data_IF_743402493412
#
_entry.id   IF_743402493412
#
_cell.length_a   1.000
_cell.length_b   1.000
_cell.length_c   1.000
_cell.angle_alpha   90.00
_cell.angle_beta   90.00
_cell.angle_gamma   90.00
#
_symmetry.space_group_name_H-M   'P 1'
#
loop_
_entity.id
_entity.type
_entity.pdbx_description
1 polymer ?
#
# COMPACT_ATOMS: atom_id res chain seq x y z
N UNK A 1 -3.98 69.35 5.53
CA UNK A 1 -5.12 68.98 4.74
C UNK A 1 -4.25 68.20 4.04
N UNK A 2 -5.21 67.00 4.14
CA UNK A 2 -4.23 64.98 3.51
C UNK A 2 -4.02 65.11 2.03
N UNK A 3 -3.34 64.68 1.93
CA UNK A 3 -3.23 63.11 0.86
C UNK A 3 -4.20 63.12 -0.74
N UNK A 4 -3.92 62.98 -1.49
CA UNK A 4 -4.06 61.71 -1.70
C UNK A 4 -3.51 62.04 -3.48
N UNK A 5 -2.47 61.10 -3.89
CA UNK A 5 -2.16 61.12 -5.45
C UNK A 5 -2.15 59.69 -5.74
N UNK A 6 -3.43 59.05 -6.71
CA UNK A 6 -3.55 57.49 -6.70
C UNK A 6 -2.52 57.04 -7.53
N UNK A 7 -1.95 56.20 -7.24
CA UNK A 7 -1.06 55.54 -8.19
C UNK A 7 -1.83 54.18 -8.64
N UNK A 8 -2.24 54.60 -10.03
CA UNK A 8 -2.87 53.11 -10.97
C UNK A 8 -1.83 51.99 -11.05
N UNK A 9 -2.09 50.55 -10.01
CA UNK A 9 -1.39 49.51 -10.35
C UNK A 9 -1.43 49.44 -11.89
N UNK A 10 -0.65 48.03 -12.54
CA UNK A 10 -0.35 48.23 -13.31
C UNK A 10 -0.92 47.10 -14.11
N UNK A 11 -1.43 46.88 -15.16
CA UNK A 11 -3.30 45.97 -15.56
C UNK A 11 -2.46 44.80 -16.13
N UNK A 12 -0.74 44.47 -16.07
CA UNK A 12 -0.26 43.45 -16.49
C UNK A 12 -0.06 42.13 -15.58
N UNK A 13 -0.40 42.21 -14.33
CA UNK A 13 -0.08 41.34 -13.70
C UNK A 13 -1.78 40.48 -13.76
N UNK A 14 -2.59 41.50 -13.40
CA UNK A 14 -4.13 40.52 -14.29
C UNK A 14 -4.25 39.78 -15.51
N UNK A 15 -3.51 40.56 -16.69
CA UNK A 15 -3.42 39.71 -17.78
C UNK A 15 -2.27 38.18 -17.85
N UNK A 16 -1.37 38.50 -17.17
CA UNK A 16 -0.40 37.13 -16.78
C UNK A 16 -1.38 36.08 -16.07
N UNK A 17 -2.31 36.51 -14.78
CA UNK A 17 -2.91 35.85 -14.36
C UNK A 17 -4.16 35.26 -15.06
N UNK A 18 -4.63 35.93 -16.01
CA UNK A 18 -6.42 35.69 -16.59
C UNK A 18 -5.25 34.66 -17.95
N UNK A 19 -4.00 34.62 -18.20
CA UNK A 19 -3.43 33.62 -19.16
C UNK A 19 -3.08 32.33 -18.94
N UNK A 20 -2.55 32.51 -17.60
CA UNK A 20 -2.32 31.40 -16.73
C UNK A 20 -3.42 30.54 -16.37
N UNK A 21 -4.63 31.31 -15.65
CA UNK A 21 -6.05 30.71 -15.39
C UNK A 21 -6.24 30.10 -16.86
N UNK A 22 -6.57 30.38 -18.13
CA UNK A 22 -6.85 29.95 -19.29
C UNK A 22 -6.12 28.71 -19.75
N UNK A 23 -4.93 28.93 -19.09
CA UNK A 23 -3.77 27.78 -19.68
C UNK A 23 -3.78 26.60 -18.62
N UNK A 24 -4.17 26.86 -17.06
CA UNK A 24 -5.16 25.41 -16.38
C UNK A 24 -6.54 25.06 -16.73
N UNK A 25 -7.51 26.02 -17.36
CA UNK A 25 -8.68 25.65 -17.90
C UNK A 25 -8.25 24.63 -18.97
N UNK A 26 -7.16 25.12 -19.97
CA UNK A 26 -7.36 24.60 -21.25
C UNK A 26 -6.24 22.89 -20.91
N UNK A 27 -5.48 22.60 -19.56
CA UNK A 27 -4.34 21.57 -19.23
C UNK A 27 -5.41 20.85 -18.62
N UNK A 28 -6.65 21.25 -18.06
CA UNK A 28 -7.74 20.75 -16.86
C UNK A 28 -8.78 19.78 -17.94
N UNK A 29 -9.07 20.75 -19.55
CA UNK A 29 -10.19 20.10 -19.99
C UNK A 29 -9.06 19.16 -21.02
N UNK A 30 -7.65 18.95 -21.63
CA UNK A 30 -7.22 18.01 -21.85
C UNK A 30 -7.49 16.97 -21.08
N UNK A 31 -6.96 16.86 -19.70
CA UNK A 31 -6.69 15.99 -18.80
C UNK A 31 -8.05 15.40 -18.88
N UNK A 32 -9.24 15.92 -18.55
CA UNK A 32 -10.38 14.92 -18.80
C UNK A 32 -11.03 14.57 -19.62
N UNK A 33 -10.74 15.30 -21.16
CA UNK A 33 -10.74 14.09 -22.25
C UNK A 33 -9.67 13.24 -21.96
N UNK A 34 -8.58 12.96 -21.38
CA UNK A 34 -7.69 11.74 -21.45
C UNK A 34 -7.68 10.62 -21.06
N UNK A 35 -8.71 11.22 -19.65
CA UNK A 35 -9.19 10.19 -18.42
C UNK A 35 -10.46 9.56 -18.88
N UNK A 36 -11.16 10.55 -19.76
CA UNK A 36 -12.54 10.15 -20.34
C UNK A 36 -12.63 8.64 -21.40
N UNK A 37 -11.04 9.53 -22.31
CA UNK A 37 -10.86 8.34 -23.26
C UNK A 37 -10.15 6.77 -22.90
N UNK A 38 -9.19 7.50 -21.57
CA UNK A 38 -8.76 6.04 -20.75
C UNK A 38 -9.89 5.01 -20.05
N UNK A 39 -11.29 5.29 -19.32
CA UNK A 39 -12.07 5.22 -18.82
C UNK A 39 -12.80 4.04 -19.68
N UNK A 40 -12.85 4.77 -20.92
CA UNK A 40 -13.46 4.51 -22.34
C UNK A 40 -12.82 3.37 -22.96
N UNK A 41 -11.44 3.22 -22.96
CA UNK A 41 -10.74 2.49 -23.64
C UNK A 41 -10.62 0.98 -22.34
N UNK A 42 -11.01 1.31 -21.18
CA UNK A 42 -10.93 0.14 -20.50
C UNK A 42 -12.02 -0.76 -20.37
N UNK A 43 -12.89 -0.02 -20.56
CA UNK A 43 -14.85 -0.26 -21.06
C UNK A 43 -14.45 -1.11 -21.80
N UNK A 44 -13.90 -0.67 -23.00
CA UNK A 44 -13.89 -1.46 -24.24
C UNK A 44 -12.80 -2.20 -24.71
N UNK A 45 -11.57 -2.84 -23.49
CA UNK A 45 -10.67 -3.33 -23.57
C UNK A 45 -9.45 -3.01 -24.15
N UNK A 46 -9.18 -1.95 -24.75
CA UNK A 46 -8.02 -0.66 -25.68
C UNK A 46 -7.16 -0.62 -24.79
N UNK A 47 -5.93 -0.63 -25.46
CA UNK A 47 -4.52 -0.16 -24.58
C UNK A 47 -4.43 -1.22 -22.86
N UNK A 48 -4.71 -2.16 -22.80
CA UNK A 48 -4.24 -2.88 -22.10
C UNK A 48 -2.81 -3.13 -22.37
N UNK A 49 -1.76 -3.28 -21.52
CA UNK A 49 -0.28 -3.45 -21.87
C UNK A 49 -0.68 -5.59 -21.65
N UNK A 50 -0.51 -6.10 -23.16
CA UNK A 50 -0.70 -7.31 -23.24
C UNK A 50 0.37 -8.11 -22.13
N UNK A 51 -0.22 -8.12 -20.74
CA UNK A 51 0.54 -9.39 -20.54
C UNK A 51 0.76 -10.51 -21.04
N UNK A 52 1.97 -11.64 -20.80
CA UNK A 52 1.65 -12.96 -21.74
C UNK A 52 0.75 -13.66 -20.53
N UNK A 53 -0.45 -13.71 -21.70
CA UNK A 53 -1.62 -15.03 -21.40
C UNK A 53 -2.48 -15.05 -20.10
N UNK A 54 -3.36 -15.09 -20.38
CA UNK A 54 -4.29 -15.69 -18.94
C UNK A 54 -3.64 -16.34 -17.92
N UNK A 55 -4.33 -16.34 -16.65
CA UNK A 55 -3.52 -16.98 -15.44
C UNK A 55 -2.67 -18.30 -16.08
N UNK A 56 -1.14 -18.12 -15.88
CA UNK A 56 -1.00 -19.30 -16.25
C UNK A 56 -0.87 -20.47 -14.91
N UNK A 57 -1.65 -21.76 -15.29
CA UNK A 57 -0.56 -22.70 -14.36
C UNK A 57 0.41 -22.89 -14.37
N UNK A 58 1.15 -22.44 -13.42
CA UNK A 58 2.92 -22.22 -13.83
C UNK A 58 3.27 -23.88 -13.73
N UNK A 59 3.68 -24.18 -15.05
CA UNK A 59 4.10 -25.67 -15.07
C UNK A 59 5.52 -25.80 -14.06
N UNK A 60 5.88 -25.21 -13.56
CA UNK A 60 6.93 -24.93 -12.53
C UNK A 60 6.73 -24.36 -11.26
N UNK A 61 5.83 -24.51 -10.55
CA UNK A 61 5.27 -24.35 -9.35
C UNK A 61 5.98 -25.33 -8.47
N UNK A 62 6.44 -25.28 -7.97
CA UNK A 62 7.76 -26.45 -7.33
C UNK A 62 6.96 -27.86 -6.29
N UNK A 63 5.46 -27.23 -5.91
CA UNK A 63 4.45 -27.80 -5.14
C UNK A 63 4.98 -28.16 -3.99
N UNK A 64 5.81 -27.07 -3.50
CA UNK A 64 6.47 -27.06 -2.17
C UNK A 64 5.59 -27.14 -1.05
N UNK A 65 5.57 -28.25 0.03
CA UNK A 65 4.58 -28.45 0.89
C UNK A 65 5.55 -28.23 2.79
N UNK A 66 4.69 -27.54 3.73
CA UNK A 66 5.50 -27.93 4.79
C UNK A 66 6.49 -26.96 4.86
N UNK A 67 7.67 -27.15 5.90
CA UNK A 67 8.26 -26.25 6.60
C UNK A 67 9.37 -25.80 5.84
N UNK A 68 9.73 -24.74 5.05
CA UNK A 68 11.43 -24.26 4.26
C UNK A 68 11.60 -23.15 3.95
N UNK A 69 12.76 -22.91 3.28
CA UNK A 69 13.48 -21.34 3.27
C UNK A 69 13.21 -21.09 1.22
N UNK A 70 12.70 -19.97 0.95
CA UNK A 70 13.13 -19.70 -0.32
C UNK A 70 13.99 -18.07 -0.66
N UNK A 71 14.40 -17.99 -1.72
CA UNK A 71 15.29 -17.01 -2.46
C UNK A 71 14.13 -16.12 -2.98
N UNK A 72 13.80 -14.80 -2.47
CA UNK A 72 13.09 -14.29 -3.27
C UNK A 72 13.31 -12.63 -3.99
N UNK A 73 13.19 -12.44 -5.06
CA UNK A 73 13.61 -11.61 -6.16
C UNK A 73 12.78 -10.57 -5.57
N UNK A 74 13.48 -9.05 -5.89
CA UNK A 74 12.20 -7.58 -6.23
C UNK A 74 13.02 -6.48 -6.12
N UNK A 75 12.56 -5.83 -6.40
CA UNK A 75 12.76 -4.20 -6.84
C UNK A 75 13.45 -3.41 -5.67
N UNK A 76 14.38 -2.46 -5.62
CA UNK A 76 14.66 -2.19 -3.92
C UNK A 76 15.01 -0.57 -4.54
N UNK A 77 14.16 0.73 -4.17
CA UNK A 77 14.07 1.98 -4.50
C UNK A 77 15.48 2.49 -3.89
N UNK A 78 15.90 1.72 -2.82
CA UNK A 78 17.64 2.00 -2.40
C UNK A 78 18.72 1.71 -3.47
N UNK A 79 18.58 1.01 -4.18
CA UNK A 79 19.29 0.83 -5.18
C UNK A 79 19.08 1.31 -6.70
N UNK A 80 18.17 2.44 -6.77
CA UNK A 80 17.34 3.18 -7.95
C UNK A 80 16.84 2.04 -8.44
N UNK A 81 16.03 1.47 -7.89
CA UNK A 81 14.82 -0.02 -8.74
C UNK A 81 15.41 -0.92 -9.44
N UNK A 82 17.14 -1.62 -8.35
CA UNK A 82 17.85 -2.84 -9.26
C UNK A 82 17.12 -3.87 -8.38
N UNK A 83 17.24 -5.06 -9.21
CA UNK A 83 16.96 -6.13 -8.51
C UNK A 83 17.73 -6.81 -7.48
N UNK A 84 16.93 -7.20 -5.93
CA UNK A 84 17.83 -7.42 -5.28
C UNK A 84 17.17 -9.23 -4.69
N UNK A 85 17.75 -9.67 -3.92
CA UNK A 85 16.78 -11.22 -3.51
C UNK A 85 17.54 -10.95 -2.16
N UNK A 86 15.97 -11.82 -0.90
CA UNK A 86 16.61 -12.23 0.15
C UNK A 86 15.79 -13.47 0.77
N UNK A 87 16.15 -14.00 1.96
CA UNK A 87 15.75 -15.37 2.02
C UNK A 87 14.34 -14.96 2.77
N UNK A 88 13.23 -16.15 2.69
CA UNK A 88 12.07 -15.76 3.19
C UNK A 88 11.66 -17.27 3.93
N UNK A 89 11.45 -17.40 5.49
CA UNK A 89 10.74 -18.48 5.52
C UNK A 89 9.04 -18.96 4.75
N UNK A 90 8.65 -20.13 5.14
CA UNK A 90 7.24 -20.55 4.50
C UNK A 90 6.87 -22.15 5.72
N UNK A 91 5.89 -21.91 6.27
CA UNK A 91 5.70 -22.82 6.55
C UNK A 91 4.05 -23.14 6.52
N UNK A 92 3.79 -24.37 6.26
CA UNK A 92 2.21 -24.50 6.28
C UNK A 92 1.46 -24.21 7.30
N UNK A 93 2.15 -24.93 8.75
CA UNK A 93 1.43 -25.00 10.10
C UNK A 93 0.82 -23.82 10.31
N UNK A 94 1.87 -22.70 9.65
CA UNK A 94 0.97 -21.17 9.94
C UNK A 94 -0.74 -21.48 9.95
N UNK A 95 -1.56 -21.39 9.17
CA UNK A 95 -2.29 -21.91 8.62
C UNK A 95 -3.18 -22.78 9.23
N UNK A 96 -3.17 -23.12 10.44
CA UNK A 96 -3.66 -24.11 11.41
C UNK A 96 -3.27 -23.27 13.11
N UNK A 97 -3.03 -22.41 13.24
CA UNK A 97 -2.65 -21.79 14.39
C UNK A 97 -3.61 -20.82 14.49
N UNK A 98 -3.76 -20.40 15.64
CA UNK A 98 -5.06 -18.97 15.87
C UNK A 98 -4.23 -17.95 15.36
N UNK A 99 -5.00 -17.30 14.06
CA UNK A 99 -4.94 -16.36 13.73
C UNK A 99 -4.56 -14.96 14.34
N UNK A 100 -5.44 -15.10 15.74
CA UNK A 100 -5.24 -13.97 16.35
C UNK A 100 -3.34 -13.16 17.54
N UNK A 101 -2.59 -15.01 17.20
CA UNK A 101 -1.64 -14.67 17.61
C UNK A 101 -0.43 -14.31 16.44
N UNK A 102 0.27 -13.19 17.27
CA UNK A 102 1.59 -12.49 15.73
C UNK A 102 2.40 -13.61 15.26
N UNK A 103 2.68 -13.97 14.31
CA UNK A 103 3.47 -14.70 13.86
C UNK A 103 4.64 -14.13 13.04
N UNK A 104 5.60 -13.53 13.57
CA UNK A 104 6.68 -13.22 13.27
C UNK A 104 7.75 -13.29 11.90
N UNK A 105 7.51 -14.54 11.44
CA UNK A 105 8.16 -15.14 10.87
C UNK A 105 7.48 -15.15 9.44
N UNK A 106 5.78 -15.47 9.31
CA UNK A 106 4.60 -14.93 8.44
C UNK A 106 4.67 -13.41 7.99
N UNK A 107 4.81 -12.84 9.29
CA UNK A 107 4.64 -11.39 9.59
C UNK A 107 5.91 -10.40 8.23
N UNK A 108 7.12 -11.58 8.24
CA UNK A 108 8.71 -11.54 7.53
C UNK A 108 8.20 -11.60 6.07
N UNK A 109 7.60 -12.92 5.80
CA UNK A 109 7.24 -13.35 4.38
C UNK A 109 6.56 -12.52 3.78
N UNK A 110 5.22 -11.94 5.06
CA UNK A 110 4.13 -10.37 4.28
C UNK A 110 4.87 -9.73 3.53
N UNK A 111 6.06 -9.15 4.72
CA UNK A 111 6.85 -7.97 4.52
C UNK A 111 7.41 -7.97 2.58
N UNK A 112 8.15 -9.20 2.68
CA UNK A 112 9.03 -9.25 1.48
C UNK A 112 7.71 -9.55 0.11
N UNK A 113 6.39 -10.17 0.43
CA UNK A 113 5.61 -10.42 -0.43
C UNK A 113 4.96 -9.19 -1.21
N UNK A 114 4.75 -7.89 -0.33
CA UNK A 114 4.38 -6.85 0.00
C UNK A 114 5.60 -6.16 -0.78
N UNK A 115 6.29 -6.16 -1.24
CA UNK A 115 7.43 -5.54 -1.75
C UNK A 115 7.36 -6.08 -3.58
N UNK A 116 7.12 -7.18 -3.26
CA UNK A 116 7.32 -7.85 -4.53
C UNK A 116 5.75 -7.63 -5.54
N UNK A 117 4.93 -6.85 -4.79
CA UNK A 117 3.71 -6.50 -5.36
C UNK A 117 3.98 -5.05 -5.72
N UNK A 118 5.14 -4.35 -5.37
CA UNK A 118 5.25 -3.59 -5.91
C UNK A 118 6.34 -3.12 -7.27
N UNK A 119 7.09 -4.33 -7.11
CA UNK A 119 8.22 -4.90 -8.25
C UNK A 119 7.46 -5.24 -9.80
N UNK A 120 6.36 -5.40 -9.53
CA UNK A 120 6.06 -7.06 -10.40
C UNK A 120 4.71 -5.45 -11.53
N UNK A 121 4.80 -4.30 -11.16
CA UNK A 121 4.45 -3.34 -12.14
C UNK A 121 5.07 -3.06 -13.15
N UNK A 122 6.10 -3.06 -13.00
CA UNK A 122 7.67 -3.38 -13.99
C UNK A 122 7.59 -4.42 -14.80
N UNK A 123 6.93 -5.03 -14.66
CA UNK A 123 6.44 -6.30 -15.84
C UNK A 123 5.43 -5.73 -16.81
N UNK A 124 3.97 -5.16 -16.27
CA UNK A 124 3.18 -4.37 -16.74
C UNK A 124 3.09 -3.01 -17.96
N UNK A 125 4.46 -2.50 -17.80
CA UNK A 125 4.85 -1.47 -19.00
C UNK A 125 5.20 -1.45 -19.99
N UNK A 126 5.00 -0.89 -21.38
CA UNK A 126 5.11 -0.87 -22.73
C UNK A 126 6.44 -1.07 -22.70
N UNK A 127 6.63 -2.15 -23.46
CA UNK A 127 8.45 -2.20 -23.51
C UNK A 127 9.17 -3.13 -22.82
N UNK A 128 8.93 -3.04 -21.36
CA UNK A 128 9.50 -3.42 -20.30
C UNK A 128 10.29 -4.70 -20.57
N UNK A 129 11.71 -5.48 -20.15
CA UNK A 129 12.15 -6.51 -19.89
C UNK A 129 11.53 -7.25 -18.71
N UNK A 130 11.11 -6.63 -17.56
CA UNK A 130 11.22 -6.85 -16.07
C UNK A 130 10.88 -8.49 -16.04
N UNK A 131 11.34 -8.79 -15.05
CA UNK A 131 10.36 -9.85 -14.58
C UNK A 131 9.19 -9.79 -13.69
N UNK A 132 8.44 -11.51 -14.23
CA UNK A 132 7.28 -11.46 -13.45
C UNK A 132 7.24 -11.68 -12.37
N UNK A 133 7.80 -10.80 -11.32
CA UNK A 133 8.75 -10.95 -9.85
C UNK A 133 7.65 -11.70 -8.49
N UNK A 134 6.61 -11.53 -8.86
CA UNK A 134 5.36 -11.82 -7.88
C UNK A 134 5.10 -13.38 -8.61
N UNK A 135 4.67 -13.59 -9.77
CA UNK A 135 4.59 -14.84 -10.32
C UNK A 135 5.80 -15.94 -9.73
N UNK A 136 6.95 -15.12 -10.15
CA UNK A 136 8.14 -16.26 -9.80
C UNK A 136 8.37 -16.26 -8.54
N UNK A 137 8.20 -15.63 -7.04
CA UNK A 137 7.84 -15.97 -6.04
C UNK A 137 6.96 -16.51 -5.55
N UNK A 138 5.37 -16.53 -6.06
CA UNK A 138 4.74 -17.36 -5.19
C UNK A 138 5.13 -18.90 -6.17
N UNK A 139 5.62 -18.85 -6.94
CA UNK A 139 5.91 -20.46 -7.77
C UNK A 139 6.92 -21.00 -6.39
N UNK A 140 8.22 -19.98 -6.54
CA UNK A 140 9.15 -20.76 -5.47
C UNK A 140 8.19 -21.19 -3.89
N UNK A 141 7.10 -20.41 -3.27
CA UNK A 141 6.40 -20.47 -2.29
C UNK A 141 5.80 -21.71 -2.87
N UNK A 142 5.54 -22.32 -3.51
CA UNK A 142 4.68 -23.33 -4.47
C UNK A 142 3.21 -22.79 -4.19
N UNK A 143 2.96 -21.65 -4.45
CA UNK A 143 1.58 -21.12 -5.25
C UNK A 143 1.24 -21.82 -6.17
N UNK A 144 -0.15 -22.05 -6.76
CA UNK A 144 -0.78 -21.97 -8.27
C UNK A 144 -1.72 -21.48 -8.44
N UNK A 145 -2.41 -21.61 -9.02
CA UNK A 145 -3.38 -20.67 -10.23
C UNK A 145 -2.97 -18.91 -9.38
N UNK A 146 -1.54 -18.57 -10.13
CA UNK A 146 -1.87 -17.06 -9.74
C UNK A 146 -1.88 -16.46 -10.99
N UNK A 147 -2.94 -15.20 -10.40
CA UNK A 147 -3.44 -14.03 -10.84
C UNK A 147 -2.81 -13.22 -10.58
N UNK A 148 -2.23 -12.23 -11.47
CA UNK A 148 -1.22 -10.84 -11.89
C UNK A 148 -2.47 -9.90 -12.35
N UNK A 149 -3.51 -10.41 -13.00
CA UNK A 149 -4.57 -9.85 -13.83
C UNK A 149 -4.96 -8.42 -14.00
N UNK A 150 -5.41 -8.19 -12.69
CA UNK A 150 -5.54 -6.61 -11.79
C UNK A 150 -4.32 -5.37 -12.70
N UNK A 151 -3.02 -5.66 -12.41
CA UNK A 151 -1.61 -5.07 -12.98
C UNK A 151 -2.15 -4.38 -14.20
N UNK A 152 -2.53 -5.40 -15.04
CA UNK A 152 -2.73 -4.64 -16.90
C UNK A 152 -2.80 -3.44 -17.42
N UNK A 153 -4.20 -3.21 -16.32
CA UNK A 153 -4.75 -1.82 -16.74
C UNK A 153 -3.74 -0.46 -15.51
N UNK A 154 -3.09 -0.81 -14.82
CA UNK A 154 -2.48 -0.20 -13.46
C UNK A 154 -1.33 0.50 -13.81
N UNK A 155 -0.50 -0.10 -14.47
CA UNK A 155 1.07 -0.39 -14.21
C UNK A 155 1.54 0.78 -14.98
N UNK A 156 1.33 1.18 -15.43
CA UNK A 156 1.70 2.71 -16.76
C UNK A 156 2.02 4.03 -16.18
N UNK A 157 3.12 4.38 -15.53
CA UNK A 157 3.14 6.22 -14.96
C UNK A 157 2.61 7.26 -15.51
N UNK A 158 1.93 7.20 -16.37
CA UNK A 158 0.96 8.37 -17.40
C UNK A 158 -0.25 7.90 -16.85
N UNK A 159 -0.89 7.02 -16.45
CA UNK A 159 -1.86 6.49 -16.10
C UNK A 159 -2.47 7.06 -14.41
N UNK A 160 -1.56 6.62 -13.29
CA UNK A 160 -1.29 7.13 -12.67
C UNK A 160 -1.35 8.87 -11.81
N UNK A 161 -0.61 9.42 -12.84
CA UNK A 161 -0.29 11.12 -12.91
C UNK A 161 -2.11 11.43 -13.69
N UNK A 162 -2.51 11.35 -14.01
CA UNK A 162 -3.60 11.44 -14.47
C UNK A 162 -4.81 11.54 -13.45
N UNK A 163 -4.98 9.77 -12.94
CA UNK A 163 -6.05 9.55 -12.08
C UNK A 163 -5.79 10.32 -11.07
N UNK A 164 -4.43 10.42 -10.23
CA UNK A 164 -4.22 11.38 -9.17
C UNK A 164 -5.29 13.12 -9.13
N UNK A 165 -4.27 13.49 -10.80
CA UNK A 165 -4.72 14.64 -10.50
C UNK A 165 -6.58 15.03 -11.13
N UNK A 166 -7.40 13.88 -11.71
CA UNK A 166 -8.60 14.02 -11.98
C UNK A 166 -9.49 13.35 -10.49
N UNK A 167 -8.95 12.91 -9.62
CA UNK A 167 -9.86 12.35 -8.98
C UNK A 167 -10.89 11.46 -9.64
N UNK A 168 -9.94 10.77 -10.32
CA UNK A 168 -10.95 9.44 -10.91
C UNK A 168 -10.77 8.42 -10.19
N UNK A 169 -10.95 7.65 -8.94
CA UNK A 169 -11.25 5.87 -8.97
C UNK A 169 -9.58 5.46 -9.13
N UNK A 170 -9.11 5.81 -8.09
CA UNK A 170 -7.42 4.99 -7.73
C UNK A 170 -7.96 3.75 -7.36
N UNK A 171 -7.81 2.93 -8.51
CA UNK A 171 -7.87 1.34 -8.59
C UNK A 171 -6.54 0.64 -8.65
N UNK A 172 -6.51 0.29 -7.18
CA UNK A 172 -4.90 -0.36 -6.43
C UNK A 172 -5.05 -1.91 -7.14
N UNK A 173 -3.85 -2.20 -8.03
CA UNK A 173 -3.31 -3.55 -8.13
C UNK A 173 -3.24 -4.42 -7.41
N UNK A 174 -3.03 -6.06 -7.34
CA UNK A 174 -3.56 -6.88 -6.20
C UNK A 174 -2.85 -8.28 -7.46
N UNK A 175 -2.12 -9.34 -6.56
CA UNK A 175 -2.13 -10.34 -7.27
C UNK A 175 -3.00 -11.29 -5.81
N UNK A 176 -3.68 -12.36 -6.75
CA UNK A 176 -3.97 -13.16 -5.74
C UNK A 176 -3.59 -14.59 -6.50
N UNK A 177 -3.46 -15.57 -5.42
CA UNK A 177 -3.29 -16.91 -5.99
C UNK A 177 -3.38 -18.10 -4.67
N UNK A 178 -3.38 -18.78 -5.13
CA UNK A 178 -4.11 -20.23 -4.34
C UNK A 178 -2.67 -21.31 -3.80
N UNK A 179 -2.53 -21.99 -2.78
CA UNK A 179 -1.94 -23.12 -2.33
C UNK A 179 -2.95 -24.01 -1.78
N UNK A 180 -2.32 -25.37 -1.52
CA UNK A 180 -2.58 -26.73 -0.73
C UNK A 180 -1.59 -26.38 0.49
N UNK A 181 -2.08 -26.42 1.54
CA UNK A 181 -1.42 -25.92 2.67
C UNK A 181 -1.61 -27.48 4.06
N UNK A 182 -0.90 -28.13 4.07
CA UNK A 182 -1.19 -29.48 5.25
C UNK A 182 -0.16 -29.33 6.08
N UNK A 183 -0.79 -29.80 7.67
CA UNK A 183 -0.52 -29.27 8.49
C UNK A 183 0.21 -30.69 9.10
N UNK A 184 0.98 -30.63 10.02
CA UNK A 184 1.79 -32.32 10.42
C UNK A 184 0.84 -33.54 10.61
N UNK A 185 -0.57 -33.15 11.01
CA UNK A 185 -1.35 -34.14 11.74
C UNK A 185 -1.98 -34.66 10.63
N UNK A 186 -2.50 -33.89 9.53
CA UNK A 186 -2.70 -33.92 7.98
C UNK A 186 -3.88 -33.50 7.72
N UNK A 187 -4.24 -32.42 8.53
CA UNK A 187 -5.09 -31.63 8.06
C UNK A 187 -4.95 -30.44 7.03
N UNK A 188 -5.64 -30.68 5.81
CA UNK A 188 -5.46 -29.68 4.27
C UNK A 188 -6.60 -28.47 4.81
N UNK A 189 -5.58 -27.37 4.22
CA UNK A 189 -6.53 -26.16 3.75
C UNK A 189 -6.25 -25.39 2.49
N UNK A 190 -7.26 -24.80 1.55
CA UNK A 190 -6.83 -24.34 0.34
C UNK A 190 -6.76 -22.79 1.17
N UNK A 191 -5.09 -22.39 0.87
CA UNK A 191 -5.09 -20.76 1.00
C UNK A 191 -5.05 -20.08 0.05
N UNK A 192 -5.99 -19.37 -0.13
CA UNK A 192 -5.82 -17.76 -1.08
C UNK A 192 -4.58 -16.97 -0.40
N UNK A 193 -3.91 -16.41 -1.21
CA UNK A 193 -3.02 -15.19 -0.60
C UNK A 193 -3.71 -14.00 -1.54
N UNK A 194 -3.69 -12.71 -0.79
CA UNK A 194 -3.80 -11.54 -1.59
C UNK A 194 -2.96 -10.72 -1.40
N UNK A 195 -1.82 -10.65 -2.40
CA UNK A 195 -0.36 -9.55 -1.74
C UNK A 195 -1.31 -8.55 -2.74
N UNK A 196 -1.46 -7.14 -2.11
CA UNK A 196 -1.70 -5.85 -2.75
C UNK A 196 -0.39 -4.65 -3.09
N UNK A 197 -0.60 -4.10 -4.13
CA UNK A 197 0.17 -3.28 -4.61
C UNK A 197 -0.02 -1.90 -3.77
N UNK A 198 1.60 -1.63 -3.47
CA UNK A 198 1.12 0.07 -2.90
C UNK A 198 1.80 1.00 -4.01
N UNK A 199 2.21 2.65 -3.80
CA UNK A 199 2.75 3.13 -4.33
C UNK A 199 4.56 2.87 -4.55
N UNK A 200 4.86 3.36 -6.09
CA UNK A 200 6.27 3.56 -6.40
C UNK A 200 6.95 4.62 -6.34
N UNK A 201 7.84 4.85 -5.49
CA UNK A 201 8.46 5.75 -5.56
C UNK A 201 8.21 7.67 -5.97
N UNK A 202 8.22 8.05 -7.29
CA UNK A 202 7.72 9.29 -7.43
C UNK A 202 6.09 10.00 -7.19
N UNK A 203 5.47 8.72 -6.93
CA UNK A 203 4.17 8.67 -6.74
C UNK A 203 4.06 9.98 -5.06
N UNK A 204 4.61 8.99 -4.40
CA UNK A 204 4.79 9.58 -2.83
C UNK A 204 5.07 11.41 -2.76
N UNK A 205 5.89 11.54 -3.92
CA UNK A 205 6.63 13.20 -4.24
C UNK A 205 5.29 13.95 -4.47
N UNK A 206 4.37 13.27 -5.64
CA UNK A 206 3.19 13.94 -6.65
C UNK A 206 2.26 13.87 -5.26
N UNK A 207 2.15 13.19 -4.24
CA UNK A 207 1.56 13.36 -3.18
C UNK A 207 1.55 14.23 -2.11
N UNK A 208 2.65 14.57 -1.79
CA UNK A 208 3.27 15.60 -1.67
C UNK A 208 3.33 17.28 -2.09
N UNK A 209 3.16 16.92 -3.63
CA UNK A 209 3.15 18.26 -4.22
C UNK A 209 1.67 18.57 -4.69
N UNK A 210 0.76 18.45 -3.61
CA UNK A 210 -0.53 18.65 -4.26
C UNK A 210 -0.60 20.77 -4.66
N UNK A 211 -1.04 20.24 -5.68
CA UNK A 211 -1.45 21.61 -6.59
C UNK A 211 -2.60 22.22 -6.53
N UNK A 212 -3.00 22.97 -6.83
CA UNK A 212 -3.98 24.25 -6.25
C UNK A 212 -5.40 23.65 -5.62
N UNK A 213 -5.53 23.96 -4.07
CA UNK A 213 -6.55 23.80 -3.51
C UNK A 213 -8.27 23.73 -3.89
N UNK A 214 -8.00 24.40 -5.14
CA UNK A 214 -9.22 24.95 -5.87
C UNK A 214 -9.68 23.89 -6.80
N UNK A 215 -9.36 23.21 -7.43
CA UNK A 215 -9.37 22.13 -8.44
C UNK A 215 -10.36 20.59 -7.93
N UNK A 216 -9.87 20.59 -6.49
CA UNK A 216 -10.17 19.42 -5.74
C UNK A 216 -11.22 19.48 -5.22
N UNK A 217 -12.29 18.32 -5.38
CA UNK A 217 -13.68 18.19 -4.12
C UNK A 217 -12.75 17.34 -3.27
N UNK A 218 -12.92 17.60 -2.58
CA UNK A 218 -11.82 17.06 -1.33
C UNK A 218 -13.16 16.91 -0.34
N UNK A 219 -14.11 15.65 -1.06
CA UNK A 219 -15.21 15.40 0.30
C UNK A 219 -14.09 14.04 0.28
N UNK A 220 -13.60 13.78 1.59
CA UNK A 220 -13.21 12.64 1.94
C UNK A 220 -11.33 12.55 1.48
N UNK A 221 -10.50 12.63 2.38
CA UNK A 221 -8.96 12.10 1.73
C UNK A 221 -9.04 10.65 1.19
N UNK A 222 -8.83 10.38 0.19
CA UNK A 222 -9.39 9.52 -0.53
C UNK A 222 -9.80 7.77 0.38
N UNK A 223 -10.87 7.71 0.75
CA UNK A 223 -11.46 6.50 1.78
C UNK A 223 -12.02 5.71 1.01
N UNK A 224 -12.81 6.20 -0.53
CA UNK A 224 -13.34 5.54 -1.10
C UNK A 224 -12.95 4.97 -2.06
N UNK A 225 -11.09 5.12 -2.58
CA UNK A 225 -10.63 4.33 -3.40
C UNK A 225 -10.09 3.03 -3.07
N UNK A 226 -9.77 3.13 -1.69
CA UNK A 226 -9.33 1.88 -1.18
C UNK A 226 -10.56 0.92 -0.60
N UNK A 227 -11.73 1.66 -0.04
CA UNK A 227 -12.60 0.38 -0.27
C UNK A 227 -13.41 0.11 -1.55
N UNK A 228 -13.25 0.64 -2.37
CA UNK A 228 -13.28 0.48 -3.71
C UNK A 228 -12.49 -0.60 -3.80
N UNK A 229 -11.37 -0.83 -3.69
CA UNK A 229 -10.30 -2.04 -4.23
C UNK A 229 -10.22 -3.00 -3.41
N UNK A 230 -10.60 -2.83 -1.90
CA UNK A 230 -11.34 -3.38 -1.18
C UNK A 230 -12.45 -4.39 -1.48
N UNK A 231 -13.54 -4.03 -1.88
CA UNK A 231 -14.33 -4.48 -2.39
C UNK A 231 -14.07 -5.47 -3.54
N UNK A 232 -13.28 -5.12 -4.89
CA UNK A 232 -13.02 -5.95 -5.99
C UNK A 232 -12.32 -7.40 -5.31
N UNK A 233 -11.29 -7.25 -4.52
CA UNK A 233 -10.65 -8.28 -3.94
C UNK A 233 -11.88 -9.12 -3.62
N UNK A 234 -12.23 -8.57 -2.85
CA UNK A 234 -13.57 -9.32 -1.82
C UNK A 234 -14.35 -10.12 -3.14
N UNK A 235 -14.89 -9.49 -4.08
CA UNK A 235 -15.86 -9.93 -4.99
C UNK A 235 -14.92 -11.12 -5.48
N UNK A 236 -13.62 -10.73 -6.45
CA UNK A 236 -12.77 -11.95 -7.21
C UNK A 236 -12.59 -13.10 -5.88
N UNK A 237 -12.12 -12.57 -4.79
CA UNK A 237 -12.33 -13.96 -3.60
C UNK A 237 -13.49 -15.00 -3.93
N UNK A 238 -14.42 -14.45 -3.25
CA UNK A 238 -15.69 -14.63 -3.37
C UNK A 238 -16.41 -15.68 -5.05
N UNK A 239 -15.45 -15.28 -6.42
CA UNK A 239 -15.67 -15.75 -7.69
C UNK A 239 -14.88 -17.13 -7.58
N UNK A 240 -13.54 -16.63 -7.00
CA UNK A 240 -12.61 -17.64 -6.79
C UNK A 240 -13.08 -19.14 -6.10
N UNK A 241 -13.86 -18.21 -4.91
CA UNK A 241 -14.25 -19.99 -3.90
C UNK A 241 -15.15 -20.33 -3.71
N UNK A 242 -16.29 -19.59 -4.71
CA UNK A 242 -17.64 -20.58 -5.06
C UNK A 242 -17.29 -21.56 -6.24
N UNK A 243 -16.17 -21.68 -6.72
CA UNK A 243 -16.06 -21.87 -8.50
C UNK A 243 -15.03 -23.21 -7.55
N UNK A 244 -14.29 -23.29 -6.73
CA UNK A 244 -13.62 -24.64 -6.07
C UNK A 244 -14.31 -25.21 -5.45
N UNK A 245 -14.64 -24.37 -4.34
CA UNK A 245 -15.72 -25.26 -2.65
C UNK A 245 -16.82 -25.69 -3.31
N UNK A 246 -17.42 -25.09 -4.22
CA UNK A 246 -19.08 -25.48 -4.80
C UNK A 246 -19.68 -26.05 -3.54
N UNK A 247 -20.63 -27.12 -3.30
CA UNK A 247 -21.32 -27.52 -2.60
C UNK A 247 -20.70 -27.74 -1.12
N UNK A 248 -19.08 -27.98 -1.01
CA UNK A 248 -18.19 -27.88 -0.10
C UNK A 248 -18.50 -27.34 1.20
N UNK A 249 -18.51 -25.90 0.95
CA UNK A 249 -18.67 -24.75 2.17
C UNK A 249 -16.98 -24.47 1.72
N UNK A 250 -16.95 -23.59 3.23
CA UNK A 250 -15.89 -22.43 3.32
C UNK A 250 -14.97 -23.13 4.50
N UNK A 251 -14.89 -24.22 4.84
CA UNK A 251 -14.67 -24.66 6.45
C UNK A 251 -13.33 -25.24 6.46
N UNK A 252 -12.49 -25.11 4.92
CA UNK A 252 -11.21 -25.85 4.42
C UNK A 252 -10.56 -24.82 3.72
N UNK A 253 -11.15 -23.48 4.06
CA UNK A 253 -10.56 -22.30 3.05
C UNK A 253 -9.97 -21.91 4.38
N UNK A 254 -8.44 -21.25 3.79
CA UNK A 254 -7.81 -19.56 4.24
C UNK A 254 -7.63 -18.88 3.64
N UNK A 255 -7.59 -17.93 4.36
CA UNK A 255 -7.32 -16.08 3.42
C UNK A 255 -6.33 -15.54 3.89
N UNK A 256 -4.70 -15.10 3.45
CA UNK A 256 -3.62 -14.26 3.97
C UNK A 256 -3.68 -13.46 3.25
N UNK A 257 -3.56 -11.73 3.80
CA UNK A 257 -3.73 -10.70 3.25
C UNK A 257 -2.63 -9.79 3.50
N UNK A 258 -1.64 -9.29 2.56
CA UNK A 258 -0.53 -8.26 2.74
C UNK A 258 -0.54 -7.71 1.84
N UNK A 259 0.15 -6.44 2.15
CA UNK A 259 0.68 -5.22 1.33
C UNK A 259 1.04 -4.37 2.47
N UNK A 260 1.73 -3.06 1.50
CA UNK A 260 2.38 -1.73 2.26
C UNK A 260 2.07 -0.62 1.64
N UNK A 261 1.80 0.20 2.37
CA UNK A 261 1.94 1.74 2.42
C UNK A 261 0.04 1.43 1.69
N UNK A 262 -0.43 1.95 0.50
CA UNK A 262 -1.45 1.94 0.12
C UNK A 262 -1.81 0.48 -0.03
N UNK A 263 -1.20 -0.17 -0.17
CA UNK A 263 -1.77 -1.27 -0.66
C UNK A 263 -1.74 -2.32 0.56
N UNK A 264 -0.60 -1.82 1.81
CA UNK A 264 -1.55 -1.77 3.39
C UNK A 264 -3.33 -1.56 3.54
N UNK A 265 -3.51 -0.16 3.32
CA UNK A 265 -4.67 0.07 3.68
C UNK A 265 -5.41 -0.49 2.78
N UNK A 266 -5.82 -0.98 1.73
CA UNK A 266 -6.70 -1.84 1.02
C UNK A 266 -6.46 -3.27 1.30
N UNK A 267 -5.28 -3.93 1.83
CA UNK A 267 -5.37 -5.31 2.18
C UNK A 267 -5.72 -5.01 3.95
N UNK A 268 -5.72 -4.05 4.60
CA UNK A 268 -6.62 -4.07 5.88
C UNK A 268 -7.87 -3.67 5.63
N UNK A 269 -8.30 -2.97 5.28
CA UNK A 269 -9.77 -3.15 4.38
C UNK A 269 -10.35 -4.44 3.98
N UNK A 270 -10.04 -4.63 3.19
CA UNK A 270 -10.60 -6.43 2.24
C UNK A 270 -10.18 -7.77 3.91
N UNK A 271 -9.58 -7.28 4.73
CA UNK A 271 -9.42 -8.25 5.73
C UNK A 271 -10.43 -8.11 6.44
N UNK A 272 -10.47 -6.44 6.99
CA UNK A 272 -11.49 -6.31 7.47
C UNK A 272 -13.59 -6.91 6.93
N UNK A 273 -13.47 -6.86 5.60
CA UNK A 273 -14.37 -7.25 4.85
C UNK A 273 -14.82 -8.54 5.06
N UNK A 274 -13.80 -9.48 5.06
CA UNK A 274 -13.52 -11.19 5.17
C UNK A 274 -14.15 -11.23 6.60
N UNK A 275 -13.50 -10.21 7.13
CA UNK A 275 -14.02 -10.97 8.73
C UNK A 275 -15.20 -10.53 9.34
N UNK A 276 -15.89 -9.28 8.51
CA UNK A 276 -17.24 -9.04 8.85
C UNK A 276 -18.12 -9.76 8.00
N UNK A 277 -17.68 -10.43 7.45
CA UNK A 277 -18.59 -11.87 6.22
C UNK A 277 -19.07 -12.93 7.13
N UNK A 278 -17.99 -13.10 8.11
CA UNK A 278 -18.34 -14.58 8.91
C UNK A 278 -19.40 -14.30 9.73
N UNK A 279 -19.80 -12.97 10.15
CA UNK A 279 -21.04 -13.11 10.53
C UNK A 279 -22.63 -13.13 9.64
N UNK A 280 -22.21 -13.01 8.29
CA UNK A 280 -23.24 -13.32 7.44
C UNK A 280 -23.80 -14.89 7.05
N UNK A 281 -24.25 -14.44 5.51
CA UNK A 281 -24.39 -15.98 5.00
C UNK A 281 -23.53 -15.96 3.75
N UNK A 282 -22.34 -15.34 3.62
CA UNK A 282 -21.64 -15.49 2.41
C UNK A 282 -20.10 -15.33 3.11
N UNK A 283 -19.83 -16.26 3.74
CA UNK A 283 -18.58 -16.34 4.28
C UNK A 283 -17.37 -17.12 3.83
N UNK A 284 -16.68 -15.81 3.23
CA UNK A 284 -15.67 -16.59 2.67
C UNK A 284 -14.63 -17.89 3.00
N UNK A 285 -14.10 -17.70 4.33
CA UNK A 285 -13.50 -18.10 5.03
C UNK A 285 -13.93 -18.41 6.63
N UNK A 286 -13.52 -19.11 7.02
CA UNK A 286 -13.78 -19.15 9.19
C UNK A 286 -12.59 -18.05 9.66
N UNK A 287 -13.37 -17.03 10.56
CA UNK A 287 -12.92 -16.20 11.29
C UNK A 287 -11.30 -16.59 11.46
N UNK A 288 -11.35 -18.06 12.14
CA UNK A 288 -9.82 -18.98 12.89
C UNK A 288 -9.10 -18.98 11.75
N UNK A 289 -9.70 -18.71 10.33
CA UNK A 289 -8.39 -19.12 9.16
C UNK A 289 -8.16 -17.95 8.38
N UNK A 290 -8.66 -16.46 9.08
CA UNK A 290 -8.36 -15.19 8.00
C UNK A 290 -6.75 -14.25 8.38
N UNK A 291 -5.54 -14.34 7.98
CA UNK A 291 -4.66 -13.34 8.29
C UNK A 291 -4.39 -12.42 7.72
N UNK A 292 -3.91 -11.73 8.39
CA UNK A 292 -3.81 -10.11 7.74
C UNK A 292 -2.42 -9.95 8.53
N UNK A 293 -1.83 -9.02 7.41
CA UNK A 293 -0.16 -8.86 7.82
C UNK A 293 0.39 -7.41 7.23
N UNK A 294 0.01 -6.21 7.33
CA UNK A 294 0.34 -5.01 7.00
C UNK A 294 0.85 -4.20 6.86
N UNK A 295 1.93 -3.15 6.53
CA UNK A 295 3.42 -2.90 6.54
C UNK A 295 3.32 -1.07 6.12
N UNK A 296 3.50 -0.27 6.83
CA UNK A 296 3.42 1.23 7.05
C UNK A 296 1.92 1.37 6.82
N UNK A 297 0.92 1.21 7.04
CA UNK A 297 -0.49 0.99 7.13
C UNK A 297 -0.81 2.62 7.58
N UNK A 298 -1.24 3.38 6.45
CA UNK A 298 -1.79 4.53 6.68
C UNK A 298 -3.12 4.59 8.10
N UNK A 299 -3.43 5.96 8.52
CA UNK A 299 -4.76 5.81 8.85
C UNK A 299 -5.70 5.54 8.13
N UNK A 300 -7.07 4.99 7.94
CA UNK A 300 -8.11 4.82 6.89
C UNK A 300 -9.64 4.54 7.03
N UNK A 301 -10.06 4.66 8.18
CA UNK A 301 -11.21 4.83 8.73
C UNK A 301 -12.05 5.77 9.58
N UNK A 302 -12.50 6.28 9.79
CA UNK A 302 -13.00 6.38 10.78
C UNK A 302 -14.39 5.92 11.58
N UNK A 303 -14.46 4.16 11.34
CA UNK A 303 -14.84 3.28 12.29
C UNK A 303 -14.68 3.30 13.37
N UNK A 304 -15.23 3.65 14.79
CA UNK A 304 -15.27 3.66 16.33
C UNK A 304 -14.83 2.48 16.73
N UNK A 305 -15.04 1.44 16.07
CA UNK A 305 -15.11 -0.17 16.34
C UNK A 305 -14.34 -0.81 15.65
N UNK A 306 -13.18 -0.47 14.85
CA UNK A 306 -11.50 -1.31 14.39
C UNK A 306 -10.92 -2.11 15.39
N UNK A 307 -11.16 -1.18 16.72
CA UNK A 307 -10.22 -2.26 17.49
C UNK A 307 -10.99 -3.46 18.24
N UNK A 308 -12.35 -3.79 17.41
CA UNK A 308 -13.11 -4.84 18.21
C UNK A 308 -12.44 -6.53 17.76
N UNK A 309 -12.82 -7.05 18.68
CA UNK A 309 -11.97 -8.60 18.66
C UNK A 309 -12.35 -9.58 17.37
N UNK A 310 -13.31 -8.93 16.54
CA UNK A 310 -13.47 -9.54 15.29
C UNK A 310 -11.93 -9.37 14.33
N UNK A 311 -11.49 -8.31 14.48
CA UNK A 311 -10.12 -7.93 13.71
C UNK A 311 -8.83 -7.86 14.37
N UNK A 312 -9.11 -9.16 15.65
CA UNK A 312 -7.72 -9.20 16.19
C UNK A 312 -6.76 -9.84 15.44
N UNK A 313 -7.00 -10.62 14.25
CA UNK A 313 -6.15 -11.49 13.13
C UNK A 313 -5.50 -10.46 12.54
N UNK A 314 -5.71 -8.87 12.04
CA UNK A 314 -5.29 -8.07 11.85
C UNK A 314 -4.26 -7.10 12.27
N UNK A 315 -2.72 -7.32 11.89
CA UNK A 315 -1.91 -6.97 12.42
C UNK A 315 -1.23 -5.86 11.09
N UNK A 316 -0.87 -4.72 11.70
CA UNK A 316 -0.24 -3.11 11.08
C UNK A 316 1.55 -3.33 11.61
N UNK A 317 2.01 -3.45 11.22
CA UNK A 317 3.52 -2.91 11.27
C UNK A 317 3.75 -2.00 10.83
N UNK A 318 4.23 -1.03 11.77
CA UNK A 318 4.80 0.49 11.80
C UNK A 318 5.97 0.95 12.25
N UNK A 319 6.72 1.62 11.45
CA UNK A 319 7.80 2.42 11.79
C UNK A 319 8.03 3.63 11.90
N UNK A 320 8.39 4.06 13.56
CA UNK A 320 8.51 5.35 14.12
C UNK A 320 8.47 6.35 13.79
N UNK A 321 9.58 6.32 12.88
CA UNK A 321 10.20 7.18 11.59
C UNK A 321 9.90 7.57 9.86
N UNK A 322 8.39 6.70 10.04
CA UNK A 322 7.88 6.79 8.75
C UNK A 322 6.59 7.76 9.35
N UNK A 323 5.93 8.58 8.12
CA UNK A 323 5.58 9.47 8.50
C UNK A 323 4.14 8.68 7.72
N UNK A 324 3.77 7.50 6.95
CA UNK A 324 2.73 7.42 6.07
C UNK A 324 1.75 6.80 7.47
N UNK A 325 2.30 5.88 8.06
CA UNK A 325 1.37 5.46 9.92
C UNK A 325 0.70 6.33 10.44
N UNK A 326 1.11 7.86 10.32
CA UNK A 326 0.37 8.82 10.82
C UNK A 326 -0.19 9.77 10.04
N UNK A 327 -0.63 9.47 9.46
CA UNK A 327 -2.01 9.92 8.13
C UNK A 327 -2.82 9.19 7.48
N UNK A 328 -3.80 10.14 7.22
CA UNK A 328 -4.36 11.33 7.91
C UNK A 328 -4.12 10.94 9.71
N UNK A 329 -4.59 12.03 10.17
CA UNK A 329 -4.34 12.12 11.71
C UNK A 329 -5.17 11.79 12.38
N UNK A 330 -4.72 10.65 13.55
CA UNK A 330 -5.67 9.85 14.76
C UNK A 330 -6.15 11.19 15.21
N UNK A 331 -5.78 12.40 15.36
CA UNK A 331 -6.86 13.31 16.18
C UNK A 331 -8.04 13.55 15.42
N UNK A 332 -7.78 13.61 14.07
CA UNK A 332 -9.49 13.70 13.06
C UNK A 332 -10.42 12.86 13.34
N UNK A 333 -10.24 11.81 14.12
CA UNK A 333 -10.86 10.79 14.46
C UNK A 333 -10.82 9.21 12.62
N UNK A 334 -9.61 9.24 12.39
CA UNK A 334 -9.01 8.55 11.59
C UNK A 334 -8.31 7.10 12.14
N UNK A 335 -8.65 6.45 11.62
CA UNK A 335 -7.75 4.57 12.41
C UNK A 335 -8.06 3.72 11.43
N UNK A 336 -7.24 2.68 12.10
CA UNK A 336 -7.23 1.23 11.06
C UNK A 336 -7.76 -0.01 11.36
N UNK A 337 -8.45 -1.25 11.17
CA UNK A 337 -8.51 -2.22 11.82
C UNK A 337 -6.89 -3.34 12.07
N UNK A 338 -7.60 -3.94 13.51
CA UNK A 338 -6.79 -4.47 14.06
C UNK A 338 -5.76 -4.16 15.06
N UNK A 339 -4.68 -4.77 15.40
CA UNK A 339 -3.16 -4.21 16.21
C UNK A 339 -2.07 -3.52 15.60
N UNK A 340 -1.60 -2.89 15.83
CA UNK A 340 -0.92 -1.59 15.68
C UNK A 340 0.76 -1.82 16.81
N UNK A 341 1.76 -2.92 15.64
CA UNK A 341 2.40 -3.17 15.96
C UNK A 341 4.37 -2.26 15.89
N UNK A 342 4.17 -1.34 16.78
CA UNK A 342 5.62 -0.71 16.50
C UNK A 342 7.01 -1.20 16.26
N UNK A 343 7.73 -1.02 15.14
CA UNK A 343 9.09 -1.08 15.07
C UNK A 343 10.05 0.28 16.31
N UNK A 344 11.10 -0.86 16.50
CA UNK A 344 12.17 0.01 17.10
C UNK A 344 12.06 1.28 17.15
N UNK A 345 11.81 2.69 17.77
CA UNK A 345 11.96 3.89 17.70
C UNK A 345 13.00 4.38 17.91
N UNK A 346 14.03 5.68 17.24
CA UNK A 346 14.70 6.23 17.95
C UNK A 346 14.29 6.92 19.37
N UNK A 347 15.18 6.11 20.50
CA UNK A 347 15.10 6.79 22.10
C UNK A 347 15.28 5.89 22.93
N UNK A 348 14.31 4.37 22.10
CA UNK A 348 13.76 3.23 23.06
C UNK A 348 15.15 2.63 23.61
N UNK A 349 14.77 2.04 24.85
CA UNK A 349 15.64 0.99 25.34
C UNK A 349 16.54 0.09 24.35
N UNK A 350 17.55 0.36 23.90
CA UNK A 350 18.22 -1.11 23.38
C UNK A 350 18.27 -0.42 21.43
N UNK A 351 17.57 0.59 21.24
CA UNK A 351 17.43 0.93 20.22
C UNK A 351 18.96 0.72 19.43
N UNK A 352 20.12 1.44 19.61
CA UNK A 352 21.30 1.41 18.85
C UNK A 352 21.53 0.18 18.42
N UNK A 353 21.32 -1.14 19.10
CA UNK A 353 21.60 -2.25 19.03
C UNK A 353 21.11 -2.80 17.68
N UNK A 354 20.05 -2.69 18.31
CA UNK A 354 18.55 -3.39 17.12
C UNK A 354 19.02 -2.36 15.55
N UNK A 355 19.33 -1.12 15.96
CA UNK A 355 19.30 -0.39 14.49
C UNK A 355 20.85 -0.73 13.87
N UNK A 356 21.42 -0.98 14.24
CA UNK A 356 23.04 -1.79 14.24
C UNK A 356 22.66 -2.74 13.31
N UNK A 357 21.89 -3.93 13.76
CA UNK A 357 21.94 -5.50 13.13
C UNK A 357 20.76 -4.97 11.85
N UNK A 358 20.02 -4.41 12.14
CA UNK A 358 18.93 -3.75 10.67
C UNK A 358 19.61 -2.96 10.06
N UNK A 359 20.53 -2.30 10.36
CA UNK A 359 21.52 -1.92 9.23
C UNK A 359 22.13 -3.11 8.53
N UNK A 360 22.95 -3.68 9.16
CA UNK A 360 23.58 -5.22 8.72
C UNK A 360 22.70 -6.21 7.77
N UNK A 361 21.74 -6.10 8.18
CA UNK A 361 20.82 -6.82 7.45
C UNK A 361 20.20 -6.21 6.00
N UNK A 362 20.49 -4.95 6.28
CA UNK A 362 19.67 -4.03 4.94
C UNK A 362 21.14 -3.98 3.96
N UNK A 363 22.40 -4.09 4.09
CA UNK A 363 23.21 -4.01 3.72
C UNK A 363 23.22 -5.42 3.22
N UNK A 364 23.30 -6.57 3.51
CA UNK A 364 23.60 -7.62 3.27
C UNK A 364 22.10 -7.81 2.06
N UNK A 365 20.73 -7.61 2.48
CA UNK A 365 19.91 -7.53 1.40
C UNK A 365 19.95 -7.12 -0.01
N UNK A 366 20.89 -5.28 0.01
CA UNK A 366 20.84 -4.28 -0.81
C UNK A 366 22.01 -4.38 -1.24
N UNK A 367 22.96 -4.77 -1.05
CA UNK A 367 24.13 -4.52 -1.21
C UNK A 367 24.97 -2.93 -1.15
N UNK A 368 24.07 -1.76 -0.86
CA UNK A 368 24.36 -0.75 -0.36
C UNK A 368 23.91 -0.17 1.12
N UNK A 369 24.88 0.42 1.89
CA UNK A 369 24.23 1.40 3.09
C UNK A 369 23.08 1.97 3.23
N UNK A 370 22.39 1.70 4.60
CA UNK A 370 21.12 1.98 4.97
C UNK A 370 21.00 3.61 4.85
N UNK A 371 20.11 3.65 4.07
CA UNK A 371 19.22 5.74 3.98
C UNK A 371 18.48 5.70 5.31
N UNK A 372 18.01 5.11 6.09
CA UNK A 372 17.55 5.32 6.91
C UNK A 372 17.90 6.25 7.85
N UNK A 373 16.98 7.18 8.57
CA UNK A 373 17.26 8.38 9.41
C UNK A 373 16.34 7.74 10.79
N UNK A 374 17.14 7.46 11.47
CA UNK A 374 16.54 7.04 12.55
C UNK A 374 15.85 8.37 13.90
N UNK A 375 16.51 9.51 13.80
CA UNK A 375 15.86 10.59 14.36
C UNK A 375 14.95 11.32 13.83
N UNK A 376 14.40 10.74 12.25
CA UNK A 376 13.38 11.32 12.05
C UNK A 376 11.69 11.00 12.58
N UNK A 377 12.04 9.95 13.03
CA UNK A 377 10.95 9.84 14.47
C UNK A 377 10.55 11.00 15.09
N UNK A 378 11.35 12.03 15.44
CA UNK A 378 11.40 13.59 16.46
C UNK A 378 10.94 14.42 15.52
N UNK A 379 11.38 14.19 14.27
CA UNK A 379 10.25 15.11 13.03
C UNK A 379 9.00 15.30 12.49
N UNK A 380 8.94 13.83 12.30
CA UNK A 380 7.61 12.82 12.05
C UNK A 380 6.39 13.63 13.92
N UNK A 381 6.81 13.13 14.79
CA UNK A 381 6.52 13.68 15.70
C UNK A 381 5.65 14.98 16.12
N UNK A 382 7.25 15.73 15.27
CA UNK A 382 6.43 17.39 16.09
C UNK A 382 5.64 17.56 14.65
N UNK A 383 5.47 17.33 13.54
CA UNK A 383 4.59 17.34 12.11
C UNK A 383 3.21 16.78 12.39
N UNK A 384 3.42 15.55 13.14
CA UNK A 384 1.65 15.63 13.38
C UNK A 384 1.11 16.34 14.54
N UNK A 385 1.92 16.92 15.41
CA UNK A 385 1.56 17.76 16.54
C UNK A 385 1.23 19.06 16.12
N UNK A 386 2.05 19.64 15.47
CA UNK A 386 1.75 20.60 14.72
C UNK A 386 0.46 20.82 13.69
N UNK A 387 0.42 20.01 12.58
CA UNK A 387 -0.58 19.66 11.95
C UNK A 387 -1.96 19.43 12.96
N UNK A 388 -1.88 18.77 13.98
CA UNK A 388 -3.49 18.31 14.71
C UNK A 388 -3.71 19.57 15.49
N UNK A 389 -2.65 20.71 15.72
CA UNK A 389 -2.87 22.13 16.15
C UNK A 389 -3.55 22.65 15.30
N UNK A 390 -2.70 23.52 14.01
CA UNK A 390 -2.86 24.43 13.08
C UNK A 390 -4.13 23.94 12.35
N UNK A 391 -4.82 22.38 12.15
CA UNK A 391 -5.98 21.71 11.08
C UNK A 391 -6.81 20.92 12.02
N UNK A 392 -7.67 21.38 13.19
CA UNK A 392 -7.95 20.22 13.84
C UNK A 392 -8.76 19.73 13.67
N UNK A 393 -8.99 19.38 12.20
CA UNK A 393 -10.24 18.80 11.53
C UNK A 393 -9.86 18.89 9.83
N UNK A 394 -10.39 17.32 9.68
CA UNK A 394 -10.09 17.11 8.21
C UNK A 394 -10.93 18.35 7.25
N UNK A 395 -12.42 19.04 7.76
CA UNK A 395 -12.94 19.36 6.70
C UNK A 395 -12.20 20.94 7.18
N UNK A 396 -11.15 21.08 7.93
CA UNK A 396 -10.66 22.67 8.25
C UNK A 396 -9.61 22.31 6.79
N UNK A 397 -9.29 21.13 6.52
CA UNK A 397 -7.98 21.22 5.67
C UNK A 397 -8.46 20.91 4.25
N UNK A 398 -9.65 20.64 4.11
CA UNK A 398 -10.85 20.99 2.85
C UNK A 398 -10.87 22.55 2.78
N UNK A 399 -11.19 23.47 3.18
CA UNK A 399 -12.07 24.79 3.33
C UNK A 399 -10.96 25.60 2.87
N UNK A 400 -10.06 25.44 3.47
CA UNK A 400 -9.00 26.79 3.33
C UNK A 400 -8.21 26.89 2.54
N UNK A 401 -8.54 27.27 1.09
CA UNK A 401 -7.48 27.72 0.17
C UNK A 401 -6.22 28.70 0.28
N UNK A 402 -5.75 28.31 1.62
CA UNK A 402 -4.28 29.09 2.26
C UNK A 402 -4.13 27.92 2.95
N UNK A 403 -3.94 26.65 2.92
CA UNK A 403 -3.40 25.55 3.78
C UNK A 403 -2.48 25.23 2.78
N UNK A 404 -1.98 25.45 1.55
CA UNK A 404 -0.54 25.07 1.18
C UNK A 404 0.36 25.72 1.75
N UNK A 405 0.01 27.31 2.08
CA UNK A 405 1.72 27.99 2.80
C UNK A 405 1.66 27.58 3.70
N UNK A 406 0.82 27.35 4.85
CA UNK A 406 1.09 26.31 6.19
C UNK A 406 1.46 25.02 6.34
N UNK A 407 1.08 24.09 5.41
CA UNK A 407 1.25 22.63 5.44
C UNK A 407 3.19 22.69 4.45
N UNK A 408 3.41 23.69 3.55
CA UNK A 408 4.75 23.97 3.37
C UNK A 408 5.88 24.42 4.04
N UNK A 409 5.24 25.97 5.23
CA UNK A 409 6.31 26.08 6.25
C UNK A 409 6.01 25.19 7.07
N UNK A 410 5.02 24.26 7.98
CA UNK A 410 5.11 23.09 8.73
C UNK A 410 6.36 21.92 7.76
N UNK A 411 6.02 21.68 6.48
CA UNK A 411 7.17 20.57 5.95
C UNK A 411 8.48 21.12 6.02
N UNK A 412 8.94 23.02 5.81
CA UNK A 412 9.99 23.12 5.39
C UNK A 412 11.42 22.58 6.76
N UNK A 413 10.11 21.92 7.70
CA UNK A 413 11.76 21.62 8.69
C UNK A 413 12.21 20.06 8.55
N UNK A 414 11.32 19.46 7.03
CA UNK A 414 11.09 17.85 6.39
C UNK A 414 11.82 17.73 5.76
N UNK A 415 13.15 17.04 5.52
CA UNK A 415 13.51 16.73 4.12
C UNK A 415 12.65 15.55 3.45
N UNK A 416 11.79 15.53 2.04
CA UNK A 416 10.76 14.84 2.03
C UNK A 416 11.49 13.67 1.43
N UNK A 417 12.09 13.46 0.99
CA UNK A 417 13.34 12.42 0.48
C UNK A 417 13.70 11.83 1.19
N UNK A 418 14.21 12.02 2.60
CA UNK A 418 14.78 11.64 3.58
C UNK A 418 13.38 11.10 4.42
N UNK A 419 12.90 11.17 4.68
CA UNK A 419 11.57 10.67 5.66
C UNK A 419 10.74 9.60 4.59
N UNK A 420 10.89 9.91 3.68
CA UNK A 420 10.92 8.30 2.39
C UNK A 420 11.51 7.82 3.23
N UNK A 421 12.72 7.65 3.33
CA UNK A 421 13.65 6.09 3.55
C UNK A 421 13.47 5.54 4.42
N UNK A 422 12.63 6.03 6.05
CA UNK A 422 11.18 5.11 6.78
C UNK A 422 10.64 4.43 6.62
N UNK A 423 10.05 5.31 4.80
CA UNK A 423 8.70 4.01 4.54
C UNK A 423 9.31 3.16 3.44
N UNK A 424 11.18 3.06 2.93
CA UNK A 424 11.08 1.75 2.10
C UNK A 424 10.66 0.42 2.40
N UNK A 425 9.87 -0.09 2.09
CA UNK A 425 9.51 -1.19 1.87
C UNK A 425 11.08 -2.74 2.35
N UNK A 426 12.31 -2.11 1.95
CA UNK A 426 13.64 -2.90 1.79
C UNK A 426 13.84 -2.29 3.28
N UNK A 427 13.47 -1.30 4.05
CA UNK A 427 14.10 -1.11 5.82
C UNK A 427 13.20 -1.86 6.51
N UNK A 428 11.49 -2.02 5.86
CA UNK A 428 10.71 -2.66 6.81
C UNK A 428 10.98 -4.40 6.70
N UNK A 429 11.37 -4.69 5.69
CA UNK A 429 12.19 -6.06 5.70
C UNK A 429 13.53 -6.39 6.63
N UNK A 430 14.26 -5.05 6.77
CA UNK A 430 15.39 -5.23 6.99
C UNK A 430 15.09 -5.35 8.70
N UNK A 431 13.98 -4.59 9.23
CA UNK A 431 13.82 -4.15 10.68
C UNK A 431 13.09 -5.82 11.27
N UNK A 432 12.21 -6.42 10.11
CA UNK A 432 11.46 -7.39 10.53
C UNK A 432 13.02 -8.97 10.59
N UNK A 433 13.69 -9.17 9.61
CA UNK A 433 14.74 -9.42 9.55
C UNK A 433 15.49 -9.92 11.14
N UNK A 434 15.49 -8.61 11.59
CA UNK A 434 16.50 -8.33 12.92
C UNK A 434 16.29 -8.46 13.82
N UNK A 435 14.80 -8.74 14.07
CA UNK A 435 14.10 -8.62 15.12
C UNK A 435 13.61 -10.21 14.76
N UNK A 436 13.81 -10.73 16.31
CA UNK A 436 13.71 -12.52 17.07
C UNK A 436 12.56 -12.67 18.10
#
# INVERSE_FOLDING_TARGET
MTDEAGKRRPRWGLRVLLALLALVVVAGVALAVAVHHRQEQERLGLGAVSAPSAPQELEGSTGRTGAFTAQIDFTSMATGAETISTEVAWDDEWFFADPTVYNHELATTCAVLSAVANSESGYYQEGSDSPAYMEAALAELGFEDISTASYQYRSEIFDEVVDFLAGTDDVVAYSVATKRVTADDGREKTLYLVSVRGSYGSEWLSDLNMGDAADYEMDAIDHEGFMRAANEIVDDLAERITREAGDGGTDDVALLFCGHSRGAATANLAASYADDMTLGLRVLAPLESIYCYTFATPELTTVENTGDALYDNIFNILNPSDMVPRLPLASWGYTRYGHDLWLPGYGDEGFDEKYEAMCEVFEANTGVECPYVPEDREHVDKLVEDLGREIPTAEDLASAGGVVSLVHDLLADVNPMQVLYGHYPSVYIAWMQSLA
#
